data_IF_159936905659
#
_entry.id   IF_159936905659
#
_cell.length_a   1.000
_cell.length_b   1.000
_cell.length_c   1.000
_cell.angle_alpha   90.00
_cell.angle_beta   90.00
_cell.angle_gamma   90.00
#
_symmetry.space_group_name_H-M   'P 1'
#
loop_
_entity.id
_entity.type
_entity.pdbx_description
1 polymer ?
#
# COMPACT_ATOMS: atom_id res chain seq x y z
N UNK A 1 -7.11 -19.91 0.32
CA UNK A 1 -7.32 -19.70 1.42
C UNK A 1 -6.73 -18.30 2.10
N UNK A 2 -7.40 -17.39 3.02
CA UNK A 2 -6.13 -16.20 4.00
C UNK A 2 -6.06 -16.44 4.93
N UNK A 3 -5.00 -17.54 5.28
CA UNK A 3 -4.64 -17.07 6.41
C UNK A 3 -4.05 -16.03 7.18
N UNK A 4 -4.10 -15.04 6.37
CA UNK A 4 -3.29 -13.82 6.48
C UNK A 4 -3.85 -12.57 6.39
N UNK A 5 -5.38 -12.67 6.64
CA UNK A 5 -6.00 -11.56 6.62
C UNK A 5 -5.45 -10.12 7.58
N UNK A 6 -4.37 -10.18 8.12
CA UNK A 6 -4.16 -8.85 8.75
C UNK A 6 -3.06 -8.67 7.87
N UNK A 7 -2.30 -9.30 6.73
CA UNK A 7 -1.61 -8.81 5.89
C UNK A 7 -1.96 -7.92 4.74
N UNK A 8 -3.45 -7.71 4.79
CA UNK A 8 -4.12 -6.85 3.43
C UNK A 8 -4.50 -4.95 4.89
N UNK A 9 -4.14 -4.28 4.11
CA UNK A 9 -4.21 -2.96 4.66
C UNK A 9 -4.89 -2.04 3.72
N UNK A 10 -5.80 -1.28 4.46
CA UNK A 10 -6.44 -0.43 3.91
C UNK A 10 -5.67 0.97 3.71
N UNK A 11 -6.14 1.91 3.01
CA UNK A 11 -5.21 2.94 2.52
C UNK A 11 -5.00 4.11 3.87
N UNK A 12 -5.63 3.84 4.95
CA UNK A 12 -5.20 4.69 5.76
C UNK A 12 -4.74 4.07 6.94
N UNK A 13 -4.74 2.49 6.79
CA UNK A 13 -3.52 1.83 7.84
C UNK A 13 -2.41 2.08 7.16
N UNK A 14 -2.29 1.91 5.50
CA UNK A 14 -0.56 2.33 4.86
C UNK A 14 -0.14 3.97 5.02
N UNK A 15 -1.08 4.23 4.96
CA UNK A 15 -0.94 5.72 5.12
C UNK A 15 0.11 6.03 6.49
N UNK A 16 -0.34 5.09 7.42
CA UNK A 16 0.04 5.21 8.43
C UNK A 16 1.05 4.79 8.62
N UNK A 17 1.84 3.89 8.25
CA UNK A 17 2.63 2.77 8.27
C UNK A 17 3.92 3.65 7.48
N UNK A 18 3.50 4.60 6.07
CA UNK A 18 4.54 4.98 5.24
C UNK A 18 4.64 6.49 6.06
N UNK A 19 3.36 6.62 6.67
CA UNK A 19 3.74 8.94 7.30
C UNK A 19 3.16 9.22 6.08
N UNK A 20 2.20 9.07 5.67
CA UNK A 20 1.66 9.65 4.43
C UNK A 20 0.22 10.29 4.63
N UNK A 21 -0.29 10.86 4.00
CA UNK A 21 -1.33 11.13 4.36
C UNK A 21 -2.40 10.25 3.02
N UNK A 22 -3.65 9.87 3.14
CA UNK A 22 -4.31 9.18 2.10
C UNK A 22 -4.36 9.85 0.79
N UNK A 23 -4.10 10.99 0.58
CA UNK A 23 -4.13 11.07 -0.64
C UNK A 23 -3.01 10.95 -1.26
N UNK A 24 -1.80 10.96 -0.59
CA UNK A 24 -0.49 10.21 -0.99
C UNK A 24 -0.53 8.83 -1.46
N UNK A 25 -0.64 7.85 -0.86
CA UNK A 25 -1.52 6.83 -0.98
C UNK A 25 -2.35 6.08 -2.46
N UNK A 26 -3.11 7.03 -2.24
CA UNK A 26 -4.16 7.23 -3.69
C UNK A 26 -3.42 7.12 -4.56
N UNK A 27 -2.69 8.81 -4.76
CA UNK A 27 -1.37 8.92 -5.73
C UNK A 27 -0.58 7.56 -6.13
N UNK A 28 -0.30 7.01 -5.36
CA UNK A 28 0.77 6.05 -5.24
C UNK A 28 0.18 5.13 -6.62
N UNK A 29 -0.89 4.53 -5.63
CA UNK A 29 -2.03 3.38 -6.16
C UNK A 29 -2.31 3.49 -7.59
N UNK A 30 -2.53 5.15 -7.58
CA UNK A 30 -3.34 5.10 -9.38
C UNK A 30 -1.64 5.12 -10.43
N UNK A 31 -0.54 5.60 -9.94
CA UNK A 31 0.18 5.41 -10.75
C UNK A 31 1.06 4.35 -11.13
N UNK A 32 0.63 3.23 -10.38
CA UNK A 32 1.35 1.99 -10.30
C UNK A 32 2.33 1.62 -9.43
N UNK A 33 3.11 2.73 -8.34
CA UNK A 33 4.62 3.09 -8.05
C UNK A 33 4.01 2.08 -6.64
N UNK A 34 2.85 2.08 -6.24
CA UNK A 34 2.57 1.34 -4.90
C UNK A 34 1.32 0.15 -5.04
N UNK A 35 1.98 -1.24 -5.26
CA UNK A 35 0.36 -2.14 -5.82
C UNK A 35 -0.80 -2.02 -4.81
N UNK A 36 -1.54 -2.42 -5.14
CA UNK A 36 -2.78 -2.69 -4.43
C UNK A 36 -4.21 -2.80 -5.29
N UNK A 37 -4.98 -3.40 -4.81
CA UNK A 37 -6.43 -3.88 -5.36
C UNK A 37 -7.40 -2.98 -4.89
N UNK A 38 -8.81 -2.78 -6.10
CA UNK A 38 -9.93 -2.18 -5.23
C UNK A 38 -10.50 -3.24 -5.29
N UNK A 39 -11.56 -3.48 -3.80
CA UNK A 39 -12.46 -4.14 -3.89
C UNK A 39 -13.71 -3.05 -3.48
N UNK A 40 -14.45 -2.99 -4.86
CA UNK A 40 -15.37 -2.17 -4.94
C UNK A 40 -14.95 -0.84 -4.45
N UNK A 41 -15.38 -0.14 -3.16
CA UNK A 41 -15.11 1.11 -2.82
C UNK A 41 -13.76 1.36 -2.13
N UNK A 42 -13.20 0.02 -1.86
CA UNK A 42 -12.02 0.20 -0.85
C UNK A 42 -11.05 -0.25 -1.30
N UNK A 43 -9.55 0.27 -1.26
CA UNK A 43 -8.25 -0.07 -1.98
C UNK A 43 -7.84 -0.90 -0.70
N UNK A 44 -6.91 -2.59 -0.78
CA UNK A 44 -6.56 -3.31 -0.01
C UNK A 44 -5.15 -3.23 -0.36
N UNK A 45 -4.43 -3.12 -0.10
CA UNK A 45 -2.86 -2.92 0.03
C UNK A 45 -2.28 -3.99 0.74
N UNK A 46 -1.08 -4.94 0.30
CA UNK A 46 -0.79 -5.95 0.99
C UNK A 46 0.54 -5.63 1.71
N UNK A 47 0.69 -6.07 3.07
CA UNK A 47 2.04 -5.72 3.62
C UNK A 47 3.44 -5.50 2.85
N UNK A 48 3.20 -7.20 1.92
CA UNK A 48 4.36 -6.95 0.69
C UNK A 48 4.41 -5.93 0.24
N UNK A 49 3.26 -5.23 -0.29
CA UNK A 49 3.56 -3.96 -1.25
C UNK A 49 4.28 -3.19 -0.60
N UNK A 50 3.58 -2.87 0.63
CA UNK A 50 4.10 -1.56 1.62
C UNK A 50 5.76 -1.99 1.24
N UNK A 51 6.06 -3.40 1.48
CA UNK A 51 7.63 -3.28 2.01
C UNK A 51 8.51 -3.34 0.51
N UNK A 52 8.00 -3.32 -0.33
CA UNK A 52 8.63 -3.58 -1.74
C UNK A 52 8.52 -2.07 -2.21
N UNK A 53 7.49 -1.77 -1.76
CA UNK A 53 7.46 -0.07 -1.82
C UNK A 53 8.55 0.86 -1.46
N UNK A 54 8.80 0.50 -0.01
CA UNK A 54 10.09 1.46 0.93
C UNK A 54 11.21 0.71 0.36
N UNK A 55 11.47 -0.47 -0.28
CA UNK A 55 12.67 -0.80 -0.33
C UNK A 55 13.21 -0.68 -1.56
N UNK A 56 11.88 -0.45 -2.77
CA UNK A 56 12.38 0.28 -3.98
C UNK A 56 12.88 1.99 -3.75
N UNK A 57 12.29 2.33 -2.96
CA UNK A 57 12.18 3.74 -2.56
C UNK A 57 13.97 4.02 -2.05
N UNK A 58 13.90 2.81 -1.49
CA UNK A 58 15.11 3.11 -0.77
C UNK A 58 16.67 2.53 -1.08
N UNK A 59 16.38 1.72 -2.78
CA UNK A 59 17.45 1.39 -3.09
C UNK A 59 17.93 2.48 -4.28
N UNK A 60 16.55 3.29 -4.55
CA UNK A 60 17.61 4.68 -5.72
C UNK A 60 18.79 5.37 -4.91
N UNK A 61 19.31 4.81 -3.96
CA UNK A 61 20.51 6.05 -3.35
C UNK A 61 21.38 5.39 -4.27
#
# INVERSE_FOLDING_TARGET
MFEHADDMLTVKEAAKLLKMDRGGIYHLLSTGKLKGYRNGRVWRISKDAIIQFVRNSSSLT
#
